data_IF_830544191537
#
_entry.id   IF_830544191537
#
_cell.length_a   1.000
_cell.length_b   1.000
_cell.length_c   1.000
_cell.angle_alpha   90.00
_cell.angle_beta   90.00
_cell.angle_gamma   90.00
#
_symmetry.space_group_name_H-M   'P 1'
#
loop_
_entity.id
_entity.type
_entity.pdbx_description
1 polymer ?
#
# COMPACT_ATOMS: atom_id res chain seq x y z
N UNK A 1 66.78 -37.16 27.98
CA UNK A 1 66.88 -38.09 26.79
C UNK A 1 65.70 -38.80 26.17
N UNK A 2 64.80 -38.07 25.94
CA UNK A 2 64.68 -38.28 24.33
C UNK A 2 64.26 -39.29 23.59
N UNK A 3 62.54 -38.67 22.75
CA UNK A 3 61.85 -39.65 22.02
C UNK A 3 61.07 -40.39 22.29
N UNK A 4 59.72 -39.81 21.31
CA UNK A 4 59.11 -40.42 20.14
C UNK A 4 58.08 -41.78 20.50
N UNK A 5 57.26 -42.02 19.93
CA UNK A 5 56.11 -41.30 19.23
C UNK A 5 54.75 -42.36 18.78
N UNK A 6 54.32 -42.55 18.21
CA UNK A 6 52.90 -43.03 17.99
C UNK A 6 52.03 -43.97 18.57
N UNK A 7 50.26 -43.84 18.29
CA UNK A 7 49.66 -43.61 17.81
C UNK A 7 47.73 -43.23 18.24
N UNK A 8 47.23 -42.46 18.52
CA UNK A 8 45.92 -42.28 19.44
C UNK A 8 44.80 -42.74 17.92
N UNK A 9 44.17 -43.23 17.18
CA UNK A 9 43.21 -43.40 16.44
C UNK A 9 41.61 -42.66 17.26
N UNK A 10 41.55 -41.20 16.93
CA UNK A 10 40.31 -40.31 17.48
C UNK A 10 39.43 -40.52 16.13
N UNK A 11 38.21 -41.15 16.28
CA UNK A 11 37.20 -41.02 15.37
C UNK A 11 37.03 -39.85 15.53
N UNK A 12 36.38 -38.93 14.71
CA UNK A 12 35.87 -37.81 14.23
C UNK A 12 34.34 -37.95 14.56
N UNK A 13 33.90 -37.40 15.64
CA UNK A 13 31.97 -37.20 15.66
C UNK A 13 31.93 -36.22 14.97
N UNK A 14 31.49 -35.19 14.01
CA UNK A 14 31.53 -34.19 13.72
C UNK A 14 29.88 -33.50 14.41
N UNK A 15 29.82 -33.05 15.10
CA UNK A 15 28.17 -32.66 15.74
C UNK A 15 28.27 -31.37 14.66
N UNK A 16 27.46 -30.84 13.53
CA UNK A 16 26.74 -29.84 13.39
C UNK A 16 26.13 -29.21 14.48
N UNK A 17 26.61 -27.92 14.95
CA UNK A 17 26.03 -26.80 15.37
C UNK A 17 25.26 -26.66 14.88
N UNK A 18 23.36 -26.69 15.34
CA UNK A 18 22.81 -26.07 14.65
C UNK A 18 22.64 -24.81 15.56
N UNK A 19 23.47 -23.69 15.29
CA UNK A 19 23.17 -22.04 15.38
C UNK A 19 21.24 -21.83 15.80
N UNK A 20 20.55 -22.35 16.86
CA UNK A 20 19.61 -22.36 17.45
C UNK A 20 19.39 -20.60 17.23
N UNK A 21 18.55 -20.36 16.21
CA UNK A 21 18.31 -18.39 16.49
C UNK A 21 17.73 -18.37 17.89
N UNK A 22 18.81 -17.68 18.20
CA UNK A 22 18.49 -16.81 19.94
C UNK A 22 17.30 -15.50 19.06
N UNK A 23 15.83 -16.17 19.43
CA UNK A 23 14.84 -14.84 19.29
C UNK A 23 15.42 -13.70 20.37
N UNK A 24 16.17 -12.95 19.53
CA UNK A 24 16.41 -11.47 20.62
C UNK A 24 15.45 -11.07 21.54
N UNK A 25 15.46 -10.98 22.95
CA UNK A 25 14.46 -10.52 23.83
C UNK A 25 14.39 -9.19 23.44
N UNK A 26 13.23 -8.72 23.50
CA UNK A 26 13.13 -7.04 23.71
C UNK A 26 13.26 -6.79 24.78
N UNK A 27 14.46 -6.15 24.91
CA UNK A 27 14.43 -5.03 25.88
C UNK A 27 13.45 -3.73 25.64
N UNK A 28 12.68 -3.05 26.58
CA UNK A 28 11.92 -1.60 25.75
C UNK A 28 13.08 -0.69 26.39
N UNK A 29 13.34 0.28 25.65
CA UNK A 29 13.92 1.49 25.68
C UNK A 29 15.27 1.38 24.75
N UNK A 30 15.98 2.17 23.76
CA UNK A 30 15.08 4.08 23.96
C UNK A 30 14.93 4.38 22.64
N UNK A 31 14.14 5.14 22.24
CA UNK A 31 13.84 6.42 21.29
C UNK A 31 13.24 5.39 19.98
N UNK A 32 12.05 4.14 19.98
CA UNK A 32 11.05 4.16 19.56
C UNK A 32 11.69 3.01 18.29
N UNK A 33 13.00 2.53 18.16
CA UNK A 33 14.07 1.64 17.12
C UNK A 33 14.27 0.51 17.90
N UNK A 34 13.74 -0.50 17.25
CA UNK A 34 14.20 -1.97 17.85
C UNK A 34 15.42 -3.01 16.61
N UNK A 35 15.76 -3.98 17.39
CA UNK A 35 16.62 -5.16 16.19
C UNK A 35 16.26 -5.17 15.34
N UNK A 36 16.82 -5.39 13.79
CA UNK A 36 15.99 -5.81 12.64
C UNK A 36 17.29 -6.86 12.36
N UNK A 37 17.28 -7.04 11.14
CA UNK A 37 17.80 -7.91 10.71
C UNK A 37 19.72 -7.37 10.32
N UNK A 38 19.94 -8.63 10.93
CA UNK A 38 21.55 -8.33 11.24
C UNK A 38 21.87 -7.54 12.65
N UNK A 39 21.42 -7.29 13.50
CA UNK A 39 21.29 -6.23 14.39
C UNK A 39 22.29 -6.66 15.41
N UNK A 40 23.46 -6.19 15.79
CA UNK A 40 24.35 -6.45 16.55
C UNK A 40 24.79 -5.44 17.74
N UNK A 41 24.98 -5.44 18.96
CA UNK A 41 25.06 -4.60 19.88
C UNK A 41 23.85 -4.41 20.70
N UNK A 42 23.83 -3.19 21.25
CA UNK A 42 23.26 -2.55 22.51
C UNK A 42 22.33 -1.71 21.39
N UNK A 43 20.87 -1.35 22.07
CA UNK A 43 19.88 -0.48 21.15
C UNK A 43 20.34 0.97 21.78
N UNK A 44 21.17 1.69 21.18
CA UNK A 44 21.30 2.40 21.46
C UNK A 44 21.16 3.58 20.30
N UNK A 45 19.67 3.60 19.29
CA UNK A 45 18.69 4.17 18.65
C UNK A 45 17.95 4.85 19.13
N UNK A 46 18.06 6.08 18.85
CA UNK A 46 16.95 7.29 18.89
C UNK A 46 16.32 8.02 17.33
N UNK A 47 15.13 8.24 17.64
CA UNK A 47 14.48 8.99 16.02
C UNK A 47 13.16 8.82 16.09
N UNK A 48 12.36 9.63 15.33
CA UNK A 48 10.81 9.73 15.04
C UNK A 48 10.61 9.62 13.71
N UNK A 49 9.77 9.02 13.34
CA UNK A 49 9.19 8.93 11.83
C UNK A 49 7.95 10.25 12.02
N UNK A 50 8.63 11.04 11.54
CA UNK A 50 7.82 12.87 11.37
C UNK A 50 6.41 12.57 10.70
N UNK A 51 6.49 11.92 9.39
CA UNK A 51 5.60 11.48 8.32
C UNK A 51 5.71 10.04 7.74
N UNK A 52 4.43 9.28 7.54
CA UNK A 52 3.68 9.63 8.24
C UNK A 52 3.09 9.59 9.45
N UNK A 53 1.93 10.37 10.08
CA UNK A 53 1.69 10.08 11.55
C UNK A 53 1.34 8.81 11.61
N UNK A 54 1.18 8.01 12.98
CA UNK A 54 0.42 7.42 13.16
C UNK A 54 -1.07 6.97 13.36
N UNK A 55 -1.59 6.15 12.14
CA UNK A 55 -3.10 6.50 11.47
C UNK A 55 -3.19 6.98 10.43
N UNK A 56 -2.29 7.97 10.02
CA UNK A 56 -2.81 8.63 8.60
C UNK A 56 -3.55 7.96 7.62
N UNK A 57 -4.70 8.70 7.37
CA UNK A 57 -5.39 8.31 6.30
C UNK A 57 -4.24 8.42 4.58
N UNK A 58 -3.91 7.40 4.11
CA UNK A 58 -3.54 7.72 2.61
C UNK A 58 -4.36 7.73 1.18
N UNK A 59 -4.90 8.38 0.68
CA UNK A 59 -5.64 8.95 -0.83
C UNK A 59 -5.05 7.05 -1.33
N UNK A 60 -5.96 6.53 -1.43
CA UNK A 60 -5.70 5.10 -2.33
C UNK A 60 -4.92 5.47 -3.76
N UNK A 61 -4.17 5.02 -3.73
CA UNK A 61 -2.95 5.30 -5.31
C UNK A 61 -2.46 6.59 -5.32
N UNK A 62 -2.26 7.01 -4.44
CA UNK A 62 -1.45 8.05 -3.73
C UNK A 62 -0.24 8.14 -3.63
N UNK A 63 1.04 8.29 -4.48
CA UNK A 63 2.27 8.50 -4.08
C UNK A 63 2.42 9.19 -2.36
N UNK A 64 3.19 9.04 -1.55
CA UNK A 64 3.27 9.15 -0.57
C UNK A 64 4.56 9.41 0.63
N UNK A 65 5.24 10.38 1.34
CA UNK A 65 6.23 10.61 1.92
C UNK A 65 6.75 9.62 3.25
N UNK A 66 7.40 9.19 3.85
CA UNK A 66 7.92 8.64 5.12
C UNK A 66 8.97 9.47 5.43
N UNK A 67 9.08 10.39 6.21
CA UNK A 67 10.10 11.29 6.66
C UNK A 67 10.46 11.21 8.15
N UNK A 68 11.38 11.17 8.36
CA UNK A 68 11.53 11.39 10.44
C UNK A 68 13.44 11.39 10.11
N UNK A 69 13.75 11.16 11.52
CA UNK A 69 15.10 11.78 12.10
C UNK A 69 15.71 10.15 12.40
N UNK A 70 17.03 9.65 12.52
CA UNK A 70 17.39 8.37 13.00
C UNK A 70 18.81 8.69 13.31
N UNK A 71 19.68 8.80 14.82
CA UNK A 71 20.57 8.76 14.80
C UNK A 71 20.78 7.39 16.11
N UNK A 72 22.28 6.80 15.63
CA UNK A 72 22.62 5.83 16.27
C UNK A 72 23.69 6.73 17.33
N UNK A 73 23.56 6.91 18.81
CA UNK A 73 23.65 7.87 20.18
C UNK A 73 25.21 7.25 20.39
N UNK A 74 25.85 5.94 19.45
CA UNK A 74 27.39 5.75 19.81
C UNK A 74 28.24 6.02 18.59
N UNK A 75 27.47 6.87 17.69
CA UNK A 75 28.17 7.57 16.71
C UNK A 75 28.71 8.63 16.34
N UNK A 76 30.33 7.86 16.54
CA UNK A 76 31.01 10.39 16.67
C UNK A 76 31.85 10.48 15.14
N UNK A 77 30.93 12.13 14.92
CA UNK A 77 31.30 12.35 14.06
C UNK A 77 30.04 12.57 12.90
N UNK A 78 28.92 11.65 12.78
CA UNK A 78 28.14 11.49 12.25
C UNK A 78 26.46 11.15 12.71
N UNK A 79 25.36 11.29 12.27
CA UNK A 79 24.35 10.58 13.02
C UNK A 79 24.12 9.17 12.94
N UNK A 80 25.38 7.94 12.21
CA UNK A 80 25.14 6.60 12.44
C UNK A 80 24.57 5.53 10.91
N UNK A 81 23.82 6.41 10.11
CA UNK A 81 22.69 6.02 9.29
C UNK A 81 23.09 5.58 8.15
N UNK A 82 23.53 4.91 7.24
CA UNK A 82 24.17 4.74 6.05
C UNK A 82 22.84 5.06 4.87
N UNK A 83 21.65 4.20 4.87
CA UNK A 83 20.77 4.53 4.40
C UNK A 83 19.53 3.82 5.47
N UNK A 84 18.14 4.76 4.67
CA UNK A 84 16.99 4.11 5.25
C UNK A 84 16.03 3.35 3.68
N UNK A 85 15.30 2.10 4.39
CA UNK A 85 14.18 1.48 3.51
C UNK A 85 13.52 1.50 3.72
N UNK A 86 12.09 1.66 3.41
CA UNK A 86 11.07 1.60 4.00
C UNK A 86 10.06 -0.30 3.46
N UNK A 87 9.86 -0.35 4.47
CA UNK A 87 9.63 -2.15 4.18
C UNK A 87 8.20 -2.77 4.39
N UNK A 88 7.31 -3.26 3.38
CA UNK A 88 5.91 -3.75 3.68
C UNK A 88 5.66 -5.58 4.13
N UNK A 89 5.52 -6.26 5.43
CA UNK A 89 6.19 -7.08 5.42
C UNK A 89 7.90 -7.70 5.07
N UNK A 90 7.69 -8.50 4.15
CA UNK A 90 9.15 -8.57 3.34
C UNK A 90 8.93 -8.14 2.72
N UNK A 91 8.67 -7.14 1.75
CA UNK A 91 9.12 -6.21 0.68
C UNK A 91 9.35 -4.94 0.69
N UNK A 92 10.80 -4.49 0.09
CA UNK A 92 11.29 -3.10 0.42
C UNK A 92 9.81 -2.34 -0.93
N UNK A 93 8.95 -1.57 -0.15
CA UNK A 93 8.32 -0.62 -0.96
C UNK A 93 9.43 0.89 -0.97
N UNK A 94 9.69 1.10 -0.78
CA UNK A 94 10.78 2.53 -0.79
C UNK A 94 11.97 2.09 -0.58
N UNK A 95 13.33 3.16 -1.47
CA UNK A 95 14.27 3.24 -0.94
C UNK A 95 14.29 4.62 -0.32
N UNK A 96 15.24 4.98 0.52
CA UNK A 96 14.83 6.67 1.23
C UNK A 96 16.86 6.68 1.19
N UNK A 97 16.53 8.12 1.05
CA UNK A 97 17.98 8.78 2.03
C UNK A 97 18.25 9.13 2.92
N UNK A 98 19.33 9.07 3.37
CA UNK A 98 19.50 9.27 4.85
C UNK A 98 20.51 10.77 4.51
N UNK A 99 21.06 11.54 6.03
CA UNK A 99 21.77 12.53 5.71
C UNK A 99 20.98 13.79 5.78
N UNK A 100 19.70 13.84 5.70
CA UNK A 100 19.11 15.01 5.33
C UNK A 100 18.99 16.05 6.68
N UNK A 101 19.21 17.73 6.54
CA UNK A 101 18.96 18.42 7.54
C UNK A 101 18.18 18.39 8.31
N UNK A 102 18.44 18.62 10.32
CA UNK A 102 17.57 18.76 10.93
C UNK A 102 18.45 19.41 12.09
N UNK A 103 18.53 20.63 11.84
CA UNK A 103 19.32 21.84 12.73
C UNK A 103 18.07 21.49 14.45
N UNK A 104 17.18 21.25 13.92
CA UNK A 104 16.66 20.87 15.19
C UNK A 104 16.95 20.04 16.05
N UNK A 105 16.90 18.60 15.45
CA UNK A 105 17.59 17.59 16.68
C UNK A 105 18.67 17.82 17.12
N UNK A 106 19.54 18.16 16.15
CA UNK A 106 20.66 18.49 16.94
C UNK A 106 21.04 19.58 18.03
N UNK A 107 19.87 20.80 17.77
CA UNK A 107 19.79 21.52 19.33
C UNK A 107 18.98 20.82 20.31
N UNK A 108 17.96 20.02 19.96
CA UNK A 108 17.20 19.74 21.42
C UNK A 108 18.01 18.52 22.23
N UNK A 109 19.16 17.46 21.37
CA UNK A 109 20.13 16.70 21.83
C UNK A 109 21.57 17.65 22.05
N UNK A 110 21.87 18.36 22.13
CA UNK A 110 23.10 19.26 22.21
C UNK A 110 24.07 18.47 21.35
N UNK A 111 23.86 17.89 20.27
CA UNK A 111 24.94 17.39 19.53
C UNK A 111 24.86 17.81 17.78
N UNK A 112 26.02 18.49 17.52
CA UNK A 112 26.01 19.29 16.42
C UNK A 112 26.22 18.26 14.88
N UNK A 113 27.01 17.15 15.30
CA UNK A 113 26.52 16.09 14.38
C UNK A 113 25.44 15.66 14.29
N UNK A 114 24.37 15.22 14.83
CA UNK A 114 23.18 15.06 14.44
C UNK A 114 22.45 16.35 14.05
N UNK A 115 23.06 17.18 13.24
CA UNK A 115 22.17 18.15 12.17
C UNK A 115 22.10 17.72 11.18
N UNK A 116 22.13 16.26 10.58
CA UNK A 116 22.54 15.68 9.36
C UNK A 116 21.76 14.40 9.73
N UNK A 117 20.54 14.11 10.54
CA UNK A 117 19.92 12.78 11.19
C UNK A 117 19.01 12.88 10.26
N UNK A 118 18.65 13.43 9.28
CA UNK A 118 17.00 13.26 9.10
C UNK A 118 16.78 12.41 7.68
N UNK A 119 15.94 11.63 7.43
CA UNK A 119 15.86 11.01 6.07
C UNK A 119 14.52 10.78 5.17
N UNK A 120 14.30 10.39 4.43
CA UNK A 120 13.06 10.66 3.62
C UNK A 120 13.10 9.70 2.46
N UNK A 121 11.87 9.10 2.62
CA UNK A 121 11.70 8.10 1.27
C UNK A 121 10.56 8.09 0.95
N UNK A 122 10.12 8.19 -0.72
CA UNK A 122 8.56 7.93 -1.20
C UNK A 122 8.41 7.02 -1.27
N UNK A 123 7.38 6.91 -1.39
CA UNK A 123 6.22 5.03 -1.21
C UNK A 123 5.31 5.87 -2.61
N UNK A 124 6.06 4.73 -4.09
CA UNK A 124 4.99 4.88 -4.94
C UNK A 124 3.64 4.77 -5.22
N UNK A 125 2.81 5.16 -5.78
CA UNK A 125 1.58 4.96 -5.83
C UNK A 125 1.37 3.35 -6.19
N UNK A 126 0.08 2.89 -5.25
CA UNK A 126 0.03 1.68 -5.43
C UNK A 126 0.78 0.65 -4.79
N UNK A 127 2.03 0.80 -4.06
CA UNK A 127 2.97 0.04 -3.59
C UNK A 127 2.51 -0.67 -2.52
N UNK A 128 1.58 0.08 -1.62
CA UNK A 128 0.85 -0.24 -0.20
C UNK A 128 -0.53 -0.63 -0.51
N UNK A 129 -0.99 -1.56 -0.55
CA UNK A 129 -2.48 -1.98 -0.52
C UNK A 129 -3.67 -1.49 0.34
N UNK A 130 -4.72 -1.67 -0.18
CA UNK A 130 -5.45 -0.51 0.29
C UNK A 130 -5.87 -1.25 2.02
N UNK A 131 -6.69 -0.63 3.25
CA UNK A 131 -6.73 -0.83 4.22
C UNK A 131 -5.74 -0.24 5.13
N UNK A 132 -5.78 -1.34 6.65
CA UNK A 132 -4.60 -0.85 7.62
C UNK A 132 -3.61 -1.35 7.18
N UNK A 133 -2.42 -1.10 7.42
CA UNK A 133 -1.16 -1.22 6.31
C UNK A 133 0.00 -1.03 7.65
N UNK A 134 0.77 -1.43 8.01
CA UNK A 134 1.75 -1.31 8.96
C UNK A 134 3.17 -1.39 8.32
N UNK A 135 4.04 -0.50 8.09
CA UNK A 135 5.26 0.08 7.77
C UNK A 135 5.85 0.34 8.25
N UNK A 136 7.16 -0.51 8.07
CA UNK A 136 8.38 -0.94 8.84
C UNK A 136 9.48 0.61 8.29
N UNK A 137 10.05 0.99 8.78
CA UNK A 137 11.38 1.82 8.10
C UNK A 137 12.05 1.28 8.79
N UNK A 138 13.07 1.07 7.73
CA UNK A 138 14.52 0.21 8.17
C UNK A 138 15.66 0.87 8.15
N UNK A 139 16.58 1.31 9.37
CA UNK A 139 17.77 2.27 9.30
C UNK A 139 18.83 1.68 9.09
N UNK A 140 19.67 0.93 7.94
CA UNK A 140 20.99 0.33 7.87
C UNK A 140 22.27 1.17 8.30
N UNK A 141 23.07 0.29 8.93
CA UNK A 141 23.89 0.52 9.43
C UNK A 141 25.22 -0.04 8.76
N UNK A 142 26.54 0.63 8.71
CA UNK A 142 27.57 0.27 8.67
C UNK A 142 28.37 -1.18 9.11
N UNK A 143 27.99 -0.89 10.09
CA UNK A 143 28.63 -2.12 11.23
C UNK A 143 27.75 -3.18 11.88
N UNK A 144 26.34 -2.23 12.28
CA UNK A 144 25.85 -3.02 13.68
C UNK A 144 24.06 -3.48 13.10
N UNK A 145 24.43 -4.02 11.69
CA UNK A 145 22.94 -4.42 10.75
C UNK A 145 21.93 -3.20 10.61
N UNK A 146 20.66 -3.34 10.65
CA UNK A 146 19.48 -2.77 10.82
C UNK A 146 18.72 -2.93 11.62
N UNK A 147 18.33 -1.40 11.69
CA UNK A 147 17.55 -1.36 13.35
C UNK A 147 15.86 -0.86 12.73
N UNK A 148 15.26 -0.92 13.13
CA UNK A 148 13.55 -0.56 12.89
C UNK A 148 12.42 -0.09 13.88
N UNK A 149 12.11 1.19 13.19
CA UNK A 149 10.45 1.44 13.38
C UNK A 149 9.60 1.32 12.90
N UNK A 150 8.66 1.61 13.63
CA UNK A 150 7.01 1.27 12.86
C UNK A 150 5.92 2.21 12.71
N UNK A 151 5.52 2.36 11.22
CA UNK A 151 4.44 3.16 11.23
C UNK A 151 3.17 2.48 10.88
N UNK A 152 2.01 2.77 11.35
CA UNK A 152 0.89 2.21 10.97
C UNK A 152 -0.06 3.53 9.67
N UNK A 153 -0.40 3.07 8.39
CA UNK A 153 -1.44 4.60 8.05
C UNK A 153 -2.60 3.05 7.24
N UNK A 154 -3.70 4.03 7.33
CA UNK A 154 -4.79 3.85 7.00
C UNK A 154 -4.62 4.11 5.36
N UNK A 155 -4.35 3.51 4.74
CA UNK A 155 -5.00 3.26 2.60
C UNK A 155 -6.10 3.43 2.67
N UNK A 156 -6.48 4.28 2.05
CA UNK A 156 -7.94 4.34 1.67
C UNK A 156 -7.95 2.74 0.48
N UNK A 157 -9.35 2.17 1.08
CA UNK A 157 -9.58 1.56 0.13
C UNK A 157 -10.06 2.29 -1.37
N UNK A 158 -9.70 1.73 -2.41
CA UNK A 158 -9.80 2.25 -3.26
C UNK A 158 -11.34 2.67 -3.56
N UNK A 159 -11.63 3.57 -2.59
CA UNK A 159 -12.68 4.82 -3.14
C UNK A 159 -13.05 4.84 -4.35
N UNK A 160 -13.59 4.12 -5.41
CA UNK A 160 -14.13 5.97 -6.52
C UNK A 160 -13.85 6.99 -6.09
N UNK A 161 -12.83 7.78 -6.65
CA UNK A 161 -12.93 8.83 -6.42
C UNK A 161 -13.63 9.98 -5.50
N UNK A 162 -13.94 9.89 -4.38
CA UNK A 162 -14.72 11.28 -3.70
C UNK A 162 -13.26 12.39 -3.37
N UNK A 163 -13.27 12.80 -4.83
CA UNK A 163 -12.95 14.36 -4.57
C UNK A 163 -14.00 14.90 -4.33
N UNK A 164 -14.22 16.27 -4.08
CA UNK A 164 -15.14 17.18 -4.02
C UNK A 164 -16.28 17.27 -4.78
N UNK A 165 -17.20 17.52 -4.55
CA UNK A 165 -18.69 16.79 -5.36
C UNK A 165 -18.23 17.05 -6.61
N UNK A 166 -18.03 15.70 -7.49
CA UNK A 166 -18.05 16.02 -8.75
C UNK A 166 -19.38 16.61 -9.08
N UNK A 167 -19.13 17.19 -10.32
CA UNK A 167 -20.19 17.57 -10.71
C UNK A 167 -20.78 16.61 -11.72
N UNK A 168 -20.16 15.50 -12.22
CA UNK A 168 -20.69 13.90 -12.55
C UNK A 168 -20.86 13.03 -11.77
N UNK A 169 -22.44 12.76 -11.86
CA UNK A 169 -23.10 12.20 -11.29
C UNK A 169 -22.68 10.69 -11.99
N UNK A 170 -22.85 9.23 -11.25
CA UNK A 170 -23.04 8.45 -11.84
C UNK A 170 -24.13 7.48 -10.96
N UNK A 171 -25.17 6.83 -11.41
CA UNK A 171 -25.90 6.00 -10.88
C UNK A 171 -25.84 4.37 -11.33
N UNK A 172 -26.42 3.38 -10.37
CA UNK A 172 -26.57 1.99 -10.87
C UNK A 172 -28.20 1.99 -10.39
N UNK A 173 -29.00 1.46 -11.33
CA UNK A 173 -29.81 1.43 -11.34
C UNK A 173 -30.76 -0.30 -11.54
N UNK A 174 -30.36 -0.87 -12.44
CA UNK A 174 -30.07 -2.41 -12.46
C UNK A 174 -28.83 -2.75 -12.63
N UNK A 175 -28.57 -3.91 -12.21
CA UNK A 175 -29.29 -4.81 -10.92
C UNK A 175 -29.07 -3.41 -9.74
N UNK A 176 -30.10 -3.96 -8.80
CA UNK A 176 -30.69 -3.52 -7.47
C UNK A 176 -29.43 -3.89 -6.32
N UNK A 177 -29.44 -3.23 -5.06
CA UNK A 177 -28.39 -3.74 -4.22
C UNK A 177 -28.62 -5.13 -4.06
N UNK A 178 -27.80 -5.85 -4.06
CA UNK A 178 -28.24 -7.23 -3.59
C UNK A 178 -29.06 -7.83 -4.41
N UNK A 179 -29.90 -7.81 -5.62
CA UNK A 179 -30.55 -8.06 -6.56
C UNK A 179 -29.91 -9.97 -6.91
N UNK A 180 -30.87 -10.74 -7.20
CA UNK A 180 -30.77 -12.03 -7.46
C UNK A 180 -31.18 -12.12 -8.76
N UNK A 181 -30.19 -11.55 -9.93
CA UNK A 181 -30.14 -11.78 -11.42
C UNK A 181 -30.20 -13.38 -11.99
N UNK A 182 -31.30 -13.78 -12.37
CA UNK A 182 -31.88 -14.98 -13.20
C UNK A 182 -30.75 -14.96 -14.21
N UNK A 183 -30.05 -15.98 -14.18
CA UNK A 183 -29.35 -16.63 -15.30
C UNK A 183 -29.90 -17.19 -16.29
N UNK A 184 -31.09 -16.94 -16.97
CA UNK A 184 -32.41 -17.42 -18.08
C UNK A 184 -32.62 -16.77 -19.24
N UNK A 185 -32.09 -15.54 -19.21
CA UNK A 185 -31.82 -14.80 -20.38
C UNK A 185 -30.99 -13.81 -20.85
N UNK A 186 -30.75 -12.58 -21.77
CA UNK A 186 -29.73 -11.53 -21.69
C UNK A 186 -30.43 -10.89 -20.78
N UNK A 187 -29.34 -9.95 -19.52
CA UNK A 187 -29.56 -9.34 -18.75
C UNK A 187 -29.56 -7.93 -19.27
N UNK A 188 -29.92 -6.72 -18.87
CA UNK A 188 -29.65 -5.60 -18.82
C UNK A 188 -29.11 -4.63 -17.73
N UNK A 189 -28.01 -4.10 -17.86
CA UNK A 189 -27.11 -3.06 -16.26
C UNK A 189 -27.64 -2.14 -17.20
N UNK A 190 -28.44 -0.70 -16.65
CA UNK A 190 -28.84 0.19 -16.75
C UNK A 190 -28.45 1.57 -15.20
N UNK A 191 -28.74 2.27 -15.54
CA UNK A 191 -28.47 3.89 -15.04
C UNK A 191 -28.80 5.05 -15.16
N UNK A 192 -27.90 6.11 -14.30
CA UNK A 192 -28.08 7.27 -14.88
C UNK A 192 -26.82 8.37 -14.87
N UNK A 193 -26.13 8.95 -15.30
CA UNK A 193 -24.88 9.88 -15.69
C UNK A 193 -25.39 10.88 -16.18
N UNK A 194 -24.71 11.94 -15.65
CA UNK A 194 -24.83 13.18 -15.99
C UNK A 194 -23.73 14.40 -15.23
N UNK A 195 -23.41 14.89 -15.94
CA UNK A 195 -22.35 16.16 -15.34
C UNK A 195 -23.24 17.31 -15.28
N UNK A 196 -22.87 17.77 -14.01
CA UNK A 196 -23.84 19.07 -13.39
C UNK A 196 -22.95 20.09 -14.35
N UNK A 197 -21.79 20.49 -14.96
CA UNK A 197 -21.47 21.66 -15.24
C UNK A 197 -21.53 22.34 -16.26
N UNK A 198 -22.11 21.22 -16.92
CA UNK A 198 -22.71 20.85 -18.88
C UNK A 198 -24.04 21.58 -19.04
N UNK A 199 -23.42 22.85 -19.91
CA UNK A 199 -24.91 23.26 -20.27
C UNK A 199 -25.88 22.55 -20.87
N UNK A 200 -26.84 22.50 -20.42
CA UNK A 200 -28.09 21.78 -21.25
C UNK A 200 -27.99 21.52 -22.83
N UNK A 201 -27.56 22.38 -23.77
CA UNK A 201 -27.31 22.46 -24.78
C UNK A 201 -26.49 21.34 -25.77
N UNK A 202 -25.65 21.05 -24.28
CA UNK A 202 -24.38 20.37 -24.72
C UNK A 202 -24.52 18.72 -24.54
N UNK A 203 -25.71 18.59 -24.29
CA UNK A 203 -25.98 16.70 -23.76
C UNK A 203 -25.77 16.54 -22.15
N UNK A 204 -25.59 14.93 -22.01
CA UNK A 204 -25.42 14.99 -20.64
C UNK A 204 -23.85 15.24 -20.26
N UNK A 205 -22.86 16.07 -21.03
CA UNK A 205 -21.38 15.59 -20.33
C UNK A 205 -21.04 14.66 -19.96
N UNK A 206 -21.35 13.72 -20.59
CA UNK A 206 -20.63 12.31 -20.36
C UNK A 206 -20.49 11.76 -21.53
N UNK A 207 -19.17 11.28 -21.86
CA UNK A 207 -18.92 10.83 -23.52
C UNK A 207 -19.60 9.33 -24.04
N UNK A 208 -18.31 8.74 -21.99
CA UNK A 208 -18.69 7.33 -21.93
C UNK A 208 -18.82 6.62 -20.42
N UNK A 209 -19.66 5.42 -20.28
CA UNK A 209 -19.85 4.52 -19.28
C UNK A 209 -19.25 3.19 -19.82
N UNK A 210 -18.21 2.66 -18.98
CA UNK A 210 -18.36 1.33 -19.12
C UNK A 210 -18.38 0.62 -17.90
N UNK A 211 -19.04 -1.10 -18.07
CA UNK A 211 -18.95 -1.53 -17.01
C UNK A 211 -18.18 -2.98 -16.71
N UNK A 212 -17.81 -3.43 -15.54
CA UNK A 212 -17.12 -4.37 -15.23
C UNK A 212 -17.09 -5.19 -14.64
N UNK A 213 -17.27 -6.70 -14.14
CA UNK A 213 -17.31 -7.46 -13.70
C UNK A 213 -16.28 -7.92 -12.75
N UNK A 214 -16.70 -8.32 -11.11
CA UNK A 214 -15.87 -9.05 -10.44
C UNK A 214 -14.56 -8.53 -10.38
N UNK A 215 -13.76 -7.71 -10.73
CA UNK A 215 -12.68 -6.83 -10.55
C UNK A 215 -12.29 -5.64 -11.45
N UNK A 216 -11.96 -4.58 -10.86
CA UNK A 216 -12.00 -3.45 -11.43
C UNK A 216 -11.12 -3.45 -12.56
N UNK A 217 -11.07 -2.14 -13.49
CA UNK A 217 -11.07 -2.14 -14.46
C UNK A 217 -9.23 -2.55 -15.07
N UNK A 218 -8.88 -3.40 -16.05
CA UNK A 218 -7.37 -3.93 -15.63
C UNK A 218 -7.24 -4.70 -14.88
N UNK A 219 -7.72 -5.25 -14.33
CA UNK A 219 -7.46 -5.81 -12.82
C UNK A 219 -7.21 -7.65 -13.34
N UNK A 220 -7.22 -8.30 -12.76
CA UNK A 220 -6.95 -10.32 -12.93
C UNK A 220 -7.73 -10.07 -12.55
N UNK A 221 -9.39 -11.24 -13.31
CA UNK A 221 -10.34 -11.65 -13.30
C UNK A 221 -11.33 -10.38 -13.32
N UNK A 222 -11.17 -9.34 -13.82
CA UNK A 222 -11.89 -8.47 -14.32
C UNK A 222 -12.48 -8.72 -15.65
N UNK A 223 -14.12 -8.55 -15.56
CA UNK A 223 -15.02 -9.07 -16.85
C UNK A 223 -15.48 -8.09 -17.39
N UNK A 224 -15.33 -7.27 -18.99
CA UNK A 224 -15.65 -6.21 -19.51
C UNK A 224 -17.10 -6.44 -19.72
N UNK A 225 -18.13 -6.12 -19.61
CA UNK A 225 -20.05 -6.30 -19.88
C UNK A 225 -20.16 -5.59 -20.69
N UNK A 226 -19.87 -4.47 -21.16
CA UNK A 226 -19.84 -3.10 -22.11
C UNK A 226 -19.60 -1.70 -22.26
N UNK A 227 -19.68 -0.91 -22.85
CA UNK A 227 -19.70 0.28 -23.06
C UNK A 227 -21.04 1.06 -23.66
N UNK A 228 -21.44 2.18 -22.93
CA UNK A 228 -22.35 2.76 -23.83
C UNK A 228 -22.14 4.37 -23.90
N UNK A 229 -22.14 4.96 -24.89
CA UNK A 229 -21.71 5.87 -25.41
C UNK A 229 -23.31 6.92 -25.65
N UNK A 230 -23.14 8.00 -26.51
CA UNK A 230 -24.03 9.09 -26.87
C UNK A 230 -25.78 8.38 -27.08
N UNK A 231 -25.78 8.44 -25.32
CA UNK A 231 -26.91 8.55 -24.20
C UNK A 231 -27.67 9.56 -23.51
N UNK A 232 -28.81 9.65 -23.53
CA UNK A 232 -29.02 11.22 -22.82
C UNK A 232 -28.52 10.82 -21.40
N UNK A 233 -29.98 10.55 -20.42
CA UNK A 233 -29.36 11.02 -19.35
C UNK A 233 -29.38 9.31 -18.55
N UNK A 234 -29.66 8.65 -19.04
CA UNK A 234 -29.84 7.08 -18.94
C UNK A 234 -29.26 6.06 -19.42
N UNK A 235 -27.77 5.72 -18.79
CA UNK A 235 -27.29 4.49 -20.13
C UNK A 235 -28.06 3.12 -19.70
N UNK A 236 -27.12 2.09 -20.68
CA UNK A 236 -27.86 0.68 -20.79
C UNK A 236 -26.93 0.19 -21.74
N UNK A 237 -26.27 -0.76 -20.98
CA UNK A 237 -25.79 -1.98 -21.88
C UNK A 237 -26.21 -3.73 -21.18
N UNK A 238 -26.23 -4.06 -22.61
CA UNK A 238 -26.56 -5.55 -22.90
C UNK A 238 -25.71 -6.56 -22.21
N UNK A 239 -26.12 -6.98 -21.65
CA UNK A 239 -25.25 -8.56 -20.79
C UNK A 239 -25.67 -10.08 -20.54
N UNK A 240 -24.73 -10.86 -20.92
CA UNK A 240 -25.17 -12.14 -20.76
C UNK A 240 -24.82 -12.83 -19.33
N UNK A 241 -26.18 -12.92 -18.27
CA UNK A 241 -25.51 -13.58 -17.23
C UNK A 241 -25.54 -15.10 -16.81
N UNK A 242 -25.86 -15.58 -17.77
CA UNK A 242 -25.73 -16.84 -18.05
C UNK A 242 -23.63 -17.54 -18.33
N UNK A 243 -23.23 -16.51 -18.84
CA UNK A 243 -21.93 -16.57 -19.18
C UNK A 243 -21.07 -16.51 -17.68
N UNK A 244 -21.44 -16.13 -16.49
CA UNK A 244 -21.48 -15.60 -15.21
C UNK A 244 -21.59 -17.01 -14.33
N UNK A 245 -22.48 -18.03 -14.67
CA UNK A 245 -23.21 -19.03 -13.86
C UNK A 245 -22.57 -19.85 -12.68
N UNK A 246 -21.37 -19.79 -12.84
CA UNK A 246 -20.09 -20.88 -12.38
C UNK A 246 -21.06 -21.54 -11.12
N UNK A 247 -21.49 -21.64 -10.60
CA UNK A 247 -22.62 -21.56 -9.71
C UNK A 247 -22.21 -20.71 -8.40
N UNK A 248 -23.34 -20.44 -7.46
CA UNK A 248 -24.02 -19.13 -6.61
C UNK A 248 -22.92 -18.52 -6.32
N UNK A 249 -22.43 -17.60 -7.28
CA UNK A 249 -21.53 -16.32 -6.56
C UNK A 249 -22.07 -14.92 -6.48
N UNK A 250 -21.89 -14.15 -4.62
CA UNK A 250 -22.52 -13.12 -5.03
C UNK A 250 -21.03 -12.35 -6.00
N UNK A 251 -21.73 -11.47 -6.60
CA UNK A 251 -21.18 -10.74 -7.46
C UNK A 251 -20.88 -8.80 -7.63
N UNK A 252 -19.55 -8.26 -7.75
CA UNK A 252 -19.39 -7.06 -7.72
C UNK A 252 -19.21 -6.26 -9.39
N UNK A 253 -20.08 -5.68 -9.55
CA UNK A 253 -20.44 -4.81 -10.85
C UNK A 253 -18.96 -3.42 -10.66
N UNK A 254 -18.36 -3.05 -11.24
CA UNK A 254 -17.86 -1.75 -11.41
C UNK A 254 -18.29 -1.08 -12.51
N UNK A 255 -18.87 0.42 -12.71
CA UNK A 255 -19.28 0.84 -13.52
C UNK A 255 -18.59 2.70 -13.64
N UNK A 256 -17.85 2.68 -15.14
CA UNK A 256 -17.38 4.21 -14.66
C UNK A 256 -17.98 4.67 -15.71
N UNK A 257 -18.04 5.86 -15.50
CA UNK A 257 -18.58 6.85 -16.17
C UNK A 257 -17.34 8.25 -16.55
N UNK A 258 -16.99 8.85 -17.79
CA UNK A 258 -15.98 9.99 -18.26
C UNK A 258 -17.28 11.07 -18.22
N UNK A 259 -16.21 12.11 -17.86
CA UNK A 259 -17.08 13.55 -18.20
C UNK A 259 -16.50 13.94 -19.78
N UNK A 260 -17.12 13.93 -20.56
CA UNK A 260 -16.72 14.72 -22.10
C UNK A 260 -16.29 16.30 -21.68
N UNK A 261 -16.73 16.99 -20.41
CA UNK A 261 -16.32 18.35 -20.05
C UNK A 261 -14.88 18.83 -19.91
N UNK A 262 -14.77 17.71 -18.68
CA UNK A 262 -13.44 17.86 -17.60
C UNK A 262 -12.57 16.77 -17.64
N UNK A 263 -13.21 15.32 -18.56
CA UNK A 263 -12.09 15.07 -18.57
C UNK A 263 -11.90 13.95 -17.47
N UNK A 264 -12.80 14.36 -15.98
CA UNK A 264 -12.88 13.62 -14.84
C UNK A 264 -13.25 11.91 -15.20
N UNK A 265 -13.26 10.86 -14.41
CA UNK A 265 -14.06 9.59 -14.45
C UNK A 265 -14.29 9.23 -12.79
N UNK A 266 -15.58 9.21 -12.64
CA UNK A 266 -16.09 8.46 -11.58
C UNK A 266 -16.51 6.88 -11.56
N UNK A 267 -16.18 6.38 -10.39
CA UNK A 267 -16.83 5.30 -10.23
C UNK A 267 -18.06 4.70 -9.09
N UNK A 268 -18.75 3.89 -9.67
CA UNK A 268 -20.06 3.19 -9.11
C UNK A 268 -19.62 1.67 -8.54
N UNK A 269 -19.99 1.37 -7.30
CA UNK A 269 -19.88 -0.52 -7.32
C UNK A 269 -21.10 -0.59 -7.26
N UNK A 270 -21.74 -2.35 -7.55
CA UNK A 270 -22.74 -2.73 -7.25
C UNK A 270 -22.74 -4.09 -7.09
N UNK A 271 -23.19 -4.33 -5.79
CA UNK A 271 -23.36 -6.01 -5.28
C UNK A 271 -24.69 -6.47 -5.87
N UNK A 272 -24.39 -7.94 -6.35
CA UNK A 272 -25.88 -8.42 -6.85
C UNK A 272 -25.36 -10.41 -6.62
N UNK A 273 -26.42 -10.66 -6.99
CA UNK A 273 -26.09 -12.42 -6.94
C UNK A 273 -26.56 -12.87 -8.46
N UNK A 274 -26.23 -13.57 -9.12
CA UNK A 274 -26.61 -14.39 -10.19
C UNK A 274 -27.08 -15.61 -9.96
N UNK A 275 -28.22 -15.81 -10.29
CA UNK A 275 -29.46 -17.37 -9.84
C UNK A 275 -29.34 -18.20 -10.82
N UNK A 276 -29.86 -19.50 -10.54
CA UNK A 276 -30.57 -20.21 -11.84
C UNK A 276 -32.20 -19.93 -11.69
#
# INVERSE_FOLDING_TARGET
>A
MSRLLACIVFVAFLVAVLAQSTSADTLPGAGGWAPAAGAVGDNTYEGFIDQPQAGASIASGAPFQVSGWVVDMSAEGWAGIASVDVVLGSTVVAHGIAGLSRPDVANVTGNGYWANSGFDAVVPAGAVPAGTQTLTVLANTPAKGSWSSQVTVNVGAGAATSSAPSGLVLTINTPGVNEDVLANNNGTVNGSAYDTRTRPELGTGVDRVQAYLDAPRGQAGSHFLGEATGFQTTWSIGWQPTKFDSGERHHVMWVYARSAVTGEEVVQTREFNITH
#
